data_IF_080409891512
#
_entry.id   IF_080409891512
#
_cell.length_a   1.000
_cell.length_b   1.000
_cell.length_c   1.000
_cell.angle_alpha   90.00
_cell.angle_beta   90.00
_cell.angle_gamma   90.00
#
_symmetry.space_group_name_H-M   'P 1'
#
loop_
_entity.id
_entity.type
_entity.pdbx_description
1 polymer ?
#
# COMPACT_ATOMS: atom_id res chain seq x y z
N UNK A 1 -71.89 35.13 -3.68
CA UNK A 1 -70.17 35.74 -4.59
C UNK A 1 -69.47 36.29 -3.60
N UNK A 2 -69.00 36.22 -2.56
CA UNK A 2 -69.78 35.07 -1.01
C UNK A 2 -68.92 35.49 -0.10
N UNK A 3 -69.76 36.29 1.06
CA UNK A 3 -68.84 35.94 2.56
C UNK A 3 -67.45 36.21 2.81
N UNK A 4 -67.28 36.74 3.44
CA UNK A 4 -68.33 36.93 5.37
C UNK A 4 -67.03 37.82 6.25
N UNK A 5 -66.97 39.20 6.37
CA UNK A 5 -67.16 39.57 8.10
C UNK A 5 -66.23 39.26 9.10
N UNK A 6 -65.75 40.08 9.78
CA UNK A 6 -65.41 40.05 11.30
C UNK A 6 -63.98 39.29 11.60
N UNK A 7 -63.19 39.88 12.69
CA UNK A 7 -63.70 40.72 13.62
C UNK A 7 -62.30 41.06 14.51
N UNK A 8 -61.65 41.92 15.08
CA UNK A 8 -61.19 42.01 16.63
C UNK A 8 -60.42 41.84 16.98
N UNK A 9 -59.48 41.69 17.50
CA UNK A 9 -58.50 42.09 18.13
C UNK A 9 -57.47 42.10 18.71
N UNK A 10 -56.50 43.41 19.57
CA UNK A 10 -55.24 43.44 20.16
C UNK A 10 -55.03 42.46 20.93
N UNK A 11 -54.02 41.69 21.14
CA UNK A 11 -52.89 41.36 22.30
C UNK A 11 -51.48 41.00 21.80
N UNK A 12 -51.18 41.93 23.11
CA UNK A 12 -49.41 41.52 24.20
C UNK A 12 -49.03 40.94 24.30
N UNK A 13 -47.87 40.13 23.86
CA UNK A 13 -47.15 39.35 24.98
C UNK A 13 -45.98 39.74 24.41
N UNK A 14 -44.85 40.35 25.60
CA UNK A 14 -44.11 39.64 26.84
C UNK A 14 -42.77 38.54 26.55
N UNK A 15 -41.47 39.30 27.11
CA UNK A 15 -40.72 38.91 26.73
C UNK A 15 -39.99 37.24 27.12
N UNK A 16 -39.61 36.62 26.57
CA UNK A 16 -38.75 35.42 26.76
C UNK A 16 -37.48 35.42 26.72
N UNK A 17 -36.63 34.78 27.78
CA UNK A 17 -35.32 34.78 28.19
C UNK A 17 -34.56 33.91 27.77
N UNK A 18 -33.60 34.06 26.95
CA UNK A 18 -32.30 33.50 26.58
C UNK A 18 -32.07 32.39 27.52
N UNK A 19 -32.53 30.87 28.11
CA UNK A 19 -31.76 29.84 28.36
C UNK A 19 -30.55 29.93 28.39
N UNK A 20 -29.06 29.83 29.11
CA UNK A 20 -27.70 29.77 29.04
C UNK A 20 -27.98 28.00 28.98
N UNK A 21 -27.95 27.27 27.87
CA UNK A 21 -27.57 25.58 28.34
C UNK A 21 -25.82 25.67 28.58
N UNK A 22 -26.27 25.39 29.90
CA UNK A 22 -25.09 24.74 30.56
C UNK A 22 -24.19 23.46 29.35
N UNK A 23 -23.04 23.92 29.09
CA UNK A 23 -22.28 22.69 28.22
C UNK A 23 -21.68 21.86 29.78
N UNK A 24 -22.45 20.62 29.51
CA UNK A 24 -22.23 19.16 30.29
C UNK A 24 -21.02 18.92 29.24
N UNK A 25 -19.64 18.48 30.06
CA UNK A 25 -19.02 18.34 30.01
C UNK A 25 -18.26 16.70 30.23
N UNK A 26 -18.81 16.09 29.23
CA UNK A 26 -19.18 14.32 29.44
C UNK A 26 -17.29 14.11 29.87
N UNK A 27 -16.99 13.69 31.11
CA UNK A 27 -15.99 12.57 31.65
C UNK A 27 -15.89 11.60 31.11
N UNK A 28 -14.59 11.55 30.75
CA UNK A 28 -14.04 10.00 30.48
C UNK A 28 -14.09 9.38 31.28
N UNK A 29 -14.32 7.87 30.94
CA UNK A 29 -14.59 6.77 31.61
C UNK A 29 -13.23 6.71 32.62
N UNK A 30 -13.90 6.01 33.79
CA UNK A 30 -12.84 5.81 34.88
C UNK A 30 -11.95 4.61 34.88
N UNK A 31 -12.12 4.06 33.68
CA UNK A 31 -11.33 2.65 33.44
C UNK A 31 -9.63 2.15 33.29
N UNK A 32 -8.94 3.54 32.95
CA UNK A 32 -7.90 3.32 33.23
C UNK A 32 -6.68 4.50 33.97
N UNK A 33 -6.96 4.63 35.25
CA UNK A 33 -6.57 5.51 35.95
C UNK A 33 -5.46 4.04 36.88
N UNK A 34 -3.93 4.90 35.72
CA UNK A 34 -2.65 4.87 36.63
C UNK A 34 -2.97 4.88 38.26
N UNK A 35 -2.85 4.20 39.27
CA UNK A 35 -2.78 4.54 40.35
C UNK A 35 -1.21 5.28 40.73
N UNK A 36 -1.67 5.93 41.48
CA UNK A 36 -0.01 6.26 42.06
C UNK A 36 0.58 7.37 41.70
N UNK A 37 0.46 8.58 40.37
CA UNK A 37 0.89 9.28 39.82
C UNK A 37 0.26 10.61 39.94
N UNK A 38 1.56 11.74 40.39
CA UNK A 38 1.25 12.82 41.10
C UNK A 38 0.01 14.03 40.08
N UNK A 39 -0.40 14.66 40.58
CA UNK A 39 -1.37 15.96 39.18
C UNK A 39 -0.69 16.48 38.42
N UNK A 40 1.10 16.60 38.54
CA UNK A 40 1.81 17.06 37.22
C UNK A 40 1.79 16.42 36.15
N UNK A 41 2.45 14.98 36.89
CA UNK A 41 2.88 14.09 35.98
C UNK A 41 1.24 13.47 35.14
N UNK A 42 0.08 13.49 35.41
CA UNK A 42 -0.99 12.97 34.74
C UNK A 42 -1.39 14.12 33.78
N UNK A 43 -1.10 15.72 34.07
CA UNK A 43 -1.37 16.63 33.37
C UNK A 43 -0.33 16.45 32.02
N UNK A 44 0.89 15.93 32.22
CA UNK A 44 2.28 15.47 31.10
C UNK A 44 1.55 14.85 30.48
N UNK A 45 1.42 13.46 31.26
CA UNK A 45 0.89 12.13 30.68
C UNK A 45 -0.37 13.10 29.09
N UNK A 46 -1.28 14.00 29.56
CA UNK A 46 -2.16 14.30 28.83
C UNK A 46 -1.90 14.87 27.83
N UNK A 47 -1.16 15.91 27.82
CA UNK A 47 -0.30 16.56 26.71
C UNK A 47 0.19 15.59 25.97
N UNK A 48 1.11 15.07 26.65
CA UNK A 48 2.04 14.00 25.53
C UNK A 48 1.08 13.02 24.60
N UNK A 49 0.12 12.70 25.05
CA UNK A 49 -0.97 11.71 24.55
C UNK A 49 -1.65 12.79 23.35
N UNK A 50 -1.96 14.41 24.02
CA UNK A 50 -2.65 14.99 23.08
C UNK A 50 -1.71 15.14 22.25
N UNK A 51 -0.68 15.45 21.98
CA UNK A 51 0.94 15.98 21.10
C UNK A 51 0.93 15.06 20.19
N UNK A 52 1.00 13.82 20.28
CA UNK A 52 1.08 12.23 19.69
C UNK A 52 -0.64 11.95 18.86
N UNK A 53 -1.55 12.41 19.34
CA UNK A 53 -2.31 12.51 18.33
C UNK A 53 -2.61 13.31 17.54
N UNK A 54 -1.66 14.35 18.14
CA UNK A 54 -1.72 15.90 16.57
C UNK A 54 -0.87 15.59 15.86
N UNK A 55 0.48 15.22 16.06
CA UNK A 55 1.52 14.43 15.28
C UNK A 55 1.29 13.20 14.66
N UNK A 56 0.26 12.26 14.70
CA UNK A 56 -0.05 11.03 14.03
C UNK A 56 -1.14 11.91 12.86
N UNK A 57 -2.32 12.83 13.31
CA UNK A 57 -3.01 13.67 12.35
C UNK A 57 -2.65 14.93 11.73
N UNK A 58 -1.29 15.27 11.88
CA UNK A 58 -0.65 16.43 11.07
C UNK A 58 0.88 15.76 10.39
N UNK A 59 0.74 14.26 9.89
CA UNK A 59 1.68 13.86 8.76
C UNK A 59 1.21 14.79 7.54
N UNK A 60 1.83 15.37 6.83
CA UNK A 60 2.36 16.19 5.57
C UNK A 60 1.30 14.98 5.08
N UNK A 61 0.13 15.25 4.79
CA UNK A 61 -0.42 14.09 3.66
C UNK A 61 0.48 15.43 2.33
N UNK A 62 1.59 14.80 1.75
CA UNK A 62 1.91 14.78 0.66
C UNK A 62 0.72 14.04 -0.09
N UNK A 63 0.13 15.61 -1.00
CA UNK A 63 -0.76 14.45 -1.73
C UNK A 63 -0.44 13.95 -2.93
N UNK A 64 -0.66 12.48 -2.93
CA UNK A 64 -0.65 11.44 -3.87
C UNK A 64 -0.10 12.17 -5.59
N UNK A 65 -0.89 12.43 -5.43
CA UNK A 65 -0.71 13.57 -6.59
C UNK A 65 0.50 14.64 -7.17
N UNK A 66 1.13 15.17 -5.96
CA UNK A 66 2.24 15.62 -5.81
C UNK A 66 3.82 14.97 -6.03
N UNK A 67 3.46 13.39 -5.70
CA UNK A 67 4.61 12.60 -6.27
C UNK A 67 5.22 12.29 -7.55
N UNK A 68 6.60 12.82 -7.67
CA UNK A 68 7.29 12.46 -9.00
C UNK A 68 6.77 11.14 -9.20
N UNK A 69 6.50 11.02 -10.09
CA UNK A 69 6.64 9.70 -10.88
C UNK A 69 7.78 9.23 -11.04
N UNK A 70 8.67 7.99 -10.75
CA UNK A 70 9.75 6.94 -10.77
C UNK A 70 10.16 7.36 -12.37
N UNK A 71 11.63 8.11 -12.45
CA UNK A 71 12.70 8.01 -13.56
C UNK A 71 12.76 6.49 -14.15
N UNK A 72 12.42 6.80 -15.24
CA UNK A 72 12.03 5.48 -16.88
C UNK A 72 12.83 6.02 -17.69
N UNK A 73 14.05 4.55 -17.76
CA UNK A 73 14.82 4.98 -18.69
C UNK A 73 14.26 3.38 -19.66
N UNK A 74 14.59 3.50 -21.23
CA UNK A 74 14.44 2.86 -21.87
C UNK A 74 15.12 2.61 -23.05
N UNK A 75 16.70 1.38 -22.73
CA UNK A 75 17.28 1.05 -23.34
C UNK A 75 17.32 0.75 -24.96
N UNK A 76 18.38 1.32 -25.39
CA UNK A 76 18.17 0.45 -26.81
C UNK A 76 18.89 -1.10 -27.08
N UNK A 77 18.74 -1.44 -28.42
CA UNK A 77 18.99 -3.33 -28.33
C UNK A 77 20.62 -3.21 -27.96
N UNK A 78 21.40 -1.44 -28.39
CA UNK A 78 22.92 -2.01 -28.18
C UNK A 78 23.43 -1.75 -26.58
N UNK A 79 22.44 -0.87 -26.01
CA UNK A 79 22.87 -0.52 -24.68
C UNK A 79 22.12 -1.52 -23.84
N UNK A 80 21.23 -2.80 -24.31
CA UNK A 80 20.61 -3.48 -23.35
C UNK A 80 21.81 -4.64 -23.54
N UNK A 81 23.04 -4.35 -23.95
CA UNK A 81 23.15 -5.86 -24.29
C UNK A 81 24.44 -6.12 -23.07
N UNK A 82 24.55 -5.14 -22.13
CA UNK A 82 25.41 -5.52 -20.82
C UNK A 82 24.97 -4.96 -19.57
N UNK A 83 23.83 -5.68 -18.88
CA UNK A 83 23.26 -4.77 -17.52
C UNK A 83 24.20 -3.55 -16.78
N UNK A 84 25.27 -4.19 -16.55
CA UNK A 84 26.19 -3.59 -15.61
C UNK A 84 26.62 -2.80 -15.75
N UNK A 85 27.25 -2.54 -17.30
CA UNK A 85 27.54 -0.99 -17.99
C UNK A 85 26.78 -0.17 -18.45
N UNK A 86 25.46 -0.65 -18.33
CA UNK A 86 24.33 -0.10 -18.29
C UNK A 86 23.79 0.76 -17.27
N UNK A 87 24.51 0.44 -16.06
CA UNK A 87 23.55 0.46 -14.88
C UNK A 87 24.72 1.36 -14.49
N UNK A 88 25.94 1.36 -14.65
CA UNK A 88 26.95 2.44 -14.25
C UNK A 88 26.73 3.48 -15.03
N UNK A 89 26.53 3.45 -16.57
CA UNK A 89 25.89 4.44 -17.46
C UNK A 89 25.15 5.95 -16.60
N UNK A 90 23.69 4.91 -16.52
CA UNK A 90 22.73 5.40 -15.83
C UNK A 90 23.25 6.27 -13.99
N UNK A 91 24.07 5.62 -13.68
CA UNK A 91 24.89 6.08 -12.13
C UNK A 91 25.47 7.54 -12.33
N UNK A 92 26.06 7.35 -12.99
CA UNK A 92 26.69 8.88 -13.81
C UNK A 92 26.19 9.77 -14.26
N UNK A 93 24.76 9.41 -15.02
CA UNK A 93 23.70 10.01 -15.22
C UNK A 93 22.87 11.04 -14.20
N UNK A 94 23.33 10.62 -12.83
CA UNK A 94 22.67 10.68 -11.53
C UNK A 94 21.33 9.93 -10.99
N UNK A 95 21.20 8.78 -11.77
CA UNK A 95 20.08 8.02 -11.41
C UNK A 95 20.14 7.60 -9.86
N UNK A 96 21.33 7.57 -9.52
CA UNK A 96 21.64 7.39 -8.13
C UNK A 96 20.80 8.36 -6.90
N UNK A 97 20.02 9.90 -7.28
CA UNK A 97 20.03 10.92 -6.63
C UNK A 97 18.21 10.01 -6.38
N UNK A 98 17.56 9.33 -7.41
CA UNK A 98 16.12 8.83 -7.09
C UNK A 98 15.82 8.09 -6.16
N UNK A 99 17.27 7.50 -5.35
CA UNK A 99 17.01 6.01 -4.88
C UNK A 99 16.39 4.40 -5.70
N UNK A 100 15.59 4.96 -6.66
CA UNK A 100 14.98 3.48 -7.74
C UNK A 100 14.76 4.06 -8.74
N UNK A 101 14.56 3.14 -9.85
CA UNK A 101 15.05 3.57 -11.47
C UNK A 101 13.80 2.39 -12.30
N UNK A 102 13.19 3.01 -12.81
CA UNK A 102 12.37 1.82 -14.42
C UNK A 102 12.88 1.59 -15.02
N UNK A 103 13.51 0.72 -15.49
CA UNK A 103 13.93 0.28 -16.70
C UNK A 103 12.99 -1.30 -17.59
N UNK A 104 12.72 -0.40 -18.73
CA UNK A 104 11.97 -1.18 -19.77
C UNK A 104 12.64 -1.62 -20.81
N UNK A 105 12.96 -2.34 -20.67
CA UNK A 105 13.80 -3.41 -22.12
C UNK A 105 13.08 -2.94 -23.62
N UNK A 106 14.46 -3.26 -24.20
CA UNK A 106 13.60 -3.55 -25.57
C UNK A 106 12.21 -4.32 -25.85
N UNK A 107 11.56 -4.14 -26.70
CA UNK A 107 10.56 -4.91 -27.16
C UNK A 107 11.19 -6.34 -27.81
N UNK A 108 11.80 -6.23 -28.38
CA UNK A 108 12.45 -7.84 -28.51
C UNK A 108 12.75 -8.22 -27.10
N UNK A 109 12.92 -8.57 -26.31
CA UNK A 109 13.53 -8.94 -25.05
C UNK A 109 12.41 -9.46 -23.95
N UNK A 110 11.46 -10.55 -24.34
CA UNK A 110 10.44 -10.92 -24.23
C UNK A 110 10.77 -12.69 -23.54
N UNK A 111 11.34 -12.70 -21.98
CA UNK A 111 11.45 -13.80 -21.47
C UNK A 111 10.26 -14.61 -21.02
N UNK A 112 10.14 -15.92 -20.98
CA UNK A 112 8.82 -16.40 -20.54
C UNK A 112 8.88 -16.37 -19.69
N UNK A 113 7.23 -16.98 -18.49
CA UNK A 113 6.61 -16.48 -17.48
C UNK A 113 6.66 -18.22 -16.96
N UNK A 114 8.31 -18.42 -16.18
CA UNK A 114 7.69 -19.89 -15.93
C UNK A 114 6.79 -20.55 -14.78
N UNK A 115 6.01 -19.80 -14.45
CA UNK A 115 5.08 -20.29 -13.44
C UNK A 115 3.85 -20.68 -14.26
N UNK A 116 3.16 -21.69 -14.59
CA UNK A 116 2.27 -22.05 -15.29
C UNK A 116 0.62 -21.62 -14.70
N UNK A 117 -0.48 -21.31 -14.88
CA UNK A 117 -1.35 -20.68 -14.63
C UNK A 117 -2.44 -21.86 -13.61
N UNK A 118 -1.81 -23.12 -14.56
CA UNK A 118 -2.71 -24.31 -14.29
C UNK A 118 -1.76 -25.18 -13.03
N UNK A 119 -0.75 -24.63 -12.34
CA UNK A 119 0.32 -25.47 -11.68
C UNK A 119 -0.05 -25.42 -10.23
N UNK A 120 -0.77 -26.74 -9.96
CA UNK A 120 -1.00 -27.15 -8.56
C UNK A 120 -0.23 -27.32 -7.27
N UNK A 121 0.94 -26.28 -7.71
CA UNK A 121 2.02 -26.02 -6.72
C UNK A 121 0.88 -25.22 -5.55
N UNK A 122 1.42 -25.57 -4.72
CA UNK A 122 1.04 -24.61 -3.05
C UNK A 122 2.13 -23.52 -2.64
N UNK A 123 1.77 -22.60 -2.99
CA UNK A 123 2.79 -21.12 -2.31
C UNK A 123 2.95 -20.87 -0.89
N UNK A 124 3.66 -20.96 -0.19
CA UNK A 124 3.75 -20.47 1.34
C UNK A 124 2.76 -19.19 1.18
N UNK A 125 1.82 -18.31 2.24
CA UNK A 125 1.92 -17.11 1.90
C UNK A 125 1.53 -16.92 3.16
N UNK A 126 1.37 -15.59 3.78
CA UNK A 126 1.12 -14.79 4.59
C UNK A 126 -0.40 -13.55 4.51
N UNK A 127 -1.10 -13.57 6.08
CA UNK A 127 -2.34 -13.08 5.72
C UNK A 127 -2.02 -11.48 6.31
N UNK A 128 -1.95 -10.45 5.36
CA UNK A 128 -2.09 -9.23 6.28
C UNK A 128 -3.23 -8.84 6.18
N UNK A 129 -3.04 -8.05 7.59
CA UNK A 129 -4.63 -7.20 7.62
C UNK A 129 -3.89 -5.68 7.69
N UNK A 130 -4.02 -4.70 6.25
CA UNK A 130 -3.83 -3.76 5.86
C UNK A 130 -4.08 -2.59 7.04
N UNK A 131 -5.30 -2.97 7.80
CA UNK A 131 -5.35 -1.66 9.18
C UNK A 131 -4.34 -1.96 9.90
N UNK A 132 -3.29 -3.20 10.09
CA UNK A 132 -2.40 -3.09 11.25
C UNK A 132 -1.27 -3.49 11.22
N UNK A 133 -0.72 -3.02 9.76
CA UNK A 133 0.77 -2.92 8.71
C UNK A 133 1.44 -1.84 9.95
N UNK A 134 0.78 -0.99 10.29
CA UNK A 134 2.01 0.15 11.18
C UNK A 134 1.86 -0.08 12.70
N UNK A 135 1.38 -1.60 12.74
CA UNK A 135 1.22 -1.96 13.93
C UNK A 135 2.15 -2.58 14.56
N UNK A 136 3.34 -3.31 13.42
CA UNK A 136 4.46 -4.27 13.83
C UNK A 136 4.37 -5.46 14.21
N UNK A 137 3.24 -5.92 14.06
CA UNK A 137 2.86 -7.30 14.51
C UNK A 137 2.78 -7.96 13.66
N UNK A 138 3.99 -9.09 13.46
CA UNK A 138 4.03 -10.10 12.75
C UNK A 138 2.90 -10.57 12.13
N UNK A 139 3.05 -11.11 10.52
CA UNK A 139 1.58 -11.58 9.83
C UNK A 139 1.54 -13.74 10.43
N UNK A 140 -0.02 -13.48 10.02
CA UNK A 140 -0.16 -14.90 9.99
C UNK A 140 0.30 -15.69 9.29
N UNK A 141 0.70 -17.08 9.28
CA UNK A 141 1.30 -17.64 7.93
C UNK A 141 0.65 -18.81 7.52
N UNK A 142 -0.21 -18.70 6.32
CA UNK A 142 -0.69 -20.21 6.14
C UNK A 142 0.59 -21.13 5.36
N UNK A 143 0.69 -22.12 6.67
CA UNK A 143 1.38 -23.25 6.24
C UNK A 143 0.75 -24.33 5.22
N UNK A 144 -0.31 -24.04 5.01
CA UNK A 144 -1.29 -25.45 3.99
C UNK A 144 -0.55 -25.07 2.84
N UNK A 145 -0.64 -23.43 2.26
CA UNK A 145 -0.11 -22.80 1.22
C UNK A 145 -1.59 -22.91 -0.18
N UNK A 146 -1.34 -22.23 -0.99
CA UNK A 146 -2.34 -21.84 -1.96
C UNK A 146 -1.57 -21.98 -3.45
N UNK A 147 -2.71 -22.26 -4.23
CA UNK A 147 -2.15 -22.55 -6.05
C UNK A 147 -2.19 -20.81 -6.41
N UNK A 148 -1.45 -21.02 -7.15
CA UNK A 148 -1.77 -19.96 -8.40
C UNK A 148 -3.32 -20.08 -9.11
N UNK A 149 -3.77 -20.45 -9.17
CA UNK A 149 -5.56 -20.47 -9.65
C UNK A 149 -6.70 -20.47 -8.50
N UNK A 150 -6.14 -20.90 -7.20
CA UNK A 150 -6.84 -20.33 -5.99
C UNK A 150 -6.42 -19.04 -5.83
N UNK A 151 -5.56 -18.23 -6.04
CA UNK A 151 -5.16 -16.79 -5.92
C UNK A 151 -6.12 -15.97 -6.76
N UNK A 152 -5.68 -16.25 -7.90
CA UNK A 152 -6.66 -15.51 -8.99
C UNK A 152 -7.88 -15.72 -8.43
N UNK A 153 -8.37 -16.58 -8.01
CA UNK A 153 -10.41 -16.90 -7.70
C UNK A 153 -10.61 -15.72 -6.35
N UNK A 154 -9.32 -15.98 -6.00
CA UNK A 154 -9.82 -14.86 -4.23
C UNK A 154 -9.39 -13.34 -4.99
N UNK A 155 -8.56 -13.12 -5.99
CA UNK A 155 -8.29 -12.00 -6.12
C UNK A 155 -9.70 -11.28 -7.14
N UNK A 156 -10.26 -11.95 -8.14
CA UNK A 156 -11.26 -12.32 -8.83
C UNK A 156 -12.83 -11.83 -7.98
N UNK A 157 -12.33 -11.85 -6.23
CA UNK A 157 -13.75 -11.60 -5.37
C UNK A 157 -14.32 -10.27 -5.48
N UNK A 158 -13.31 -9.32 -5.76
CA UNK A 158 -14.06 -7.63 -5.30
C UNK A 158 -14.14 -7.16 -6.55
N UNK A 159 -15.35 -7.01 -7.05
CA UNK A 159 -15.71 -6.69 -8.41
C UNK A 159 -15.12 -4.69 -8.16
N UNK A 160 -15.08 -4.36 -7.48
CA UNK A 160 -14.86 -2.90 -7.26
C UNK A 160 -13.06 -2.63 -7.67
N UNK A 161 -12.16 -3.36 -7.12
CA UNK A 161 -10.35 -3.40 -7.25
C UNK A 161 -10.26 -3.83 -8.51
N UNK A 162 -10.66 -5.04 -9.03
CA UNK A 162 -11.05 -5.87 -10.86
C UNK A 162 -11.21 -4.79 -11.49
N UNK A 163 -12.22 -3.72 -11.69
CA UNK A 163 -12.80 -2.59 -11.86
C UNK A 163 -11.94 -1.79 -12.31
N UNK A 164 -11.46 -0.97 -11.23
CA UNK A 164 -10.17 -0.07 -11.16
C UNK A 164 -9.08 -0.59 -12.23
N UNK A 165 -8.40 -2.10 -11.40
CA UNK A 165 -7.37 -2.58 -12.76
C UNK A 165 -7.92 -2.50 -13.82
N UNK A 166 -8.83 -2.91 -14.42
CA UNK A 166 -8.96 -3.07 -15.72
C UNK A 166 -9.15 -2.09 -16.64
N UNK A 167 -9.67 -0.53 -15.73
CA UNK A 167 -9.56 0.79 -15.89
C UNK A 167 -8.41 1.46 -15.78
N UNK A 168 -7.53 0.92 -15.44
CA UNK A 168 -6.25 1.73 -15.41
C UNK A 168 -5.79 2.75 -14.28
N UNK A 169 -6.83 2.79 -13.52
CA UNK A 169 -7.21 3.94 -12.34
C UNK A 169 -6.24 3.00 -11.21
N UNK A 170 -5.31 3.52 -11.24
CA UNK A 170 -4.08 2.85 -10.26
C UNK A 170 -3.98 4.36 -9.52
N UNK A 171 -4.26 5.63 -9.41
CA UNK A 171 -3.85 7.05 -8.36
C UNK A 171 -5.27 6.33 -7.40
N UNK A 172 -6.21 6.01 -8.12
CA UNK A 172 -7.37 5.40 -6.78
C UNK A 172 -7.15 4.53 -5.94
N UNK A 173 -6.77 3.66 -6.75
CA UNK A 173 -6.33 2.45 -5.99
C UNK A 173 -5.38 2.39 -4.75
N UNK A 174 -4.25 3.17 -5.30
CA UNK A 174 -3.37 3.81 -4.50
C UNK A 174 -4.19 4.85 -3.46
N UNK A 175 -5.09 5.35 -3.49
CA UNK A 175 -5.60 5.92 -2.35
C UNK A 175 -6.84 5.46 -1.67
N UNK A 176 -7.10 4.55 -2.43
CA UNK A 176 -7.79 3.23 -1.42
C UNK A 176 -6.90 2.82 -0.14
N UNK A 177 -5.79 2.50 -0.58
CA UNK A 177 -4.91 2.05 -0.28
C UNK A 177 -4.68 2.28 1.27
N UNK A 178 -4.12 3.43 1.11
CA UNK A 178 -3.84 4.60 2.15
C UNK A 178 -4.98 4.96 2.94
N UNK A 179 -6.16 5.23 2.44
CA UNK A 179 -7.39 5.14 3.71
C UNK A 179 -7.13 4.02 3.74
N UNK A 180 -7.33 2.60 3.90
CA UNK A 180 -6.97 1.61 4.80
C UNK A 180 -5.94 1.95 5.70
N UNK A 181 -4.81 1.72 5.26
CA UNK A 181 -3.94 1.74 5.93
C UNK A 181 -3.99 2.85 7.23
N UNK A 182 -4.25 3.87 6.77
CA UNK A 182 -5.16 5.28 7.92
C UNK A 182 -5.93 5.09 8.53
N UNK A 183 -7.33 4.63 8.06
CA UNK A 183 -8.01 4.49 8.80
C UNK A 183 -8.84 3.06 9.40
N UNK A 184 -7.97 2.95 10.79
CA UNK A 184 -8.20 1.68 11.68
C UNK A 184 -9.23 1.34 11.80
N UNK A 185 -10.81 2.26 11.60
CA UNK A 185 -11.97 2.01 12.63
C UNK A 185 -12.86 1.68 11.46
N UNK A 186 -12.27 1.15 10.19
CA UNK A 186 -12.97 0.22 9.15
C UNK A 186 -12.92 -1.35 9.36
N UNK A 187 -14.29 -1.81 8.40
CA UNK A 187 -13.51 -3.30 8.42
C UNK A 187 -12.85 -4.09 8.16
N UNK A 188 -11.97 -4.54 9.01
CA UNK A 188 -10.99 -5.20 8.48
C UNK A 188 -10.28 -5.86 7.36
N UNK A 189 -9.71 -5.38 6.32
CA UNK A 189 -9.24 -6.40 4.63
C UNK A 189 -8.21 -6.81 5.15
N UNK A 190 -8.33 -8.31 4.98
CA UNK A 190 -7.68 -9.49 5.01
C UNK A 190 -7.08 -9.53 3.45
N UNK A 191 -5.58 -9.20 3.19
CA UNK A 191 -5.09 -9.62 1.69
C UNK A 191 -4.08 -10.65 1.96
N UNK A 192 -4.00 -11.83 1.50
CA UNK A 192 -3.11 -12.81 1.43
C UNK A 192 -1.88 -12.77 0.39
N UNK A 193 -0.63 -12.81 0.97
CA UNK A 193 0.49 -12.22 0.13
C UNK A 193 1.63 -13.57 0.23
N UNK A 194 2.11 -13.73 -0.85
CA UNK A 194 2.44 -14.99 -1.30
C UNK A 194 4.35 -14.28 -1.28
N UNK A 195 5.02 -14.08 -0.18
CA UNK A 195 6.65 -13.54 -0.27
C UNK A 195 7.81 -14.66 -0.25
N UNK A 196 9.07 -14.27 -0.37
CA UNK A 196 10.20 -15.28 -0.17
C UNK A 196 10.10 -16.69 -0.28
N UNK A 197 9.31 -16.64 -1.81
CA UNK A 197 9.68 -17.71 -2.28
C UNK A 197 10.46 -18.49 -2.81
N UNK A 198 11.38 -19.67 -2.40
CA UNK A 198 12.95 -19.56 -3.16
C UNK A 198 12.53 -20.36 -4.33
N UNK A 199 13.45 -19.89 -5.45
CA UNK A 199 13.71 -19.36 -6.38
C UNK A 199 13.67 -21.84 -6.68
N UNK A 200 14.84 -22.41 -5.88
CA UNK A 200 14.87 -23.88 -6.69
C UNK A 200 13.55 -24.41 -6.18
N UNK A 201 12.70 -24.16 -5.51
CA UNK A 201 11.26 -24.72 -5.33
C UNK A 201 10.42 -24.08 -6.38
N UNK A 202 10.29 -23.14 -6.40
CA UNK A 202 8.85 -21.89 -7.23
C UNK A 202 9.44 -21.48 -8.44
N UNK A 203 10.87 -21.71 -8.84
CA UNK A 203 11.25 -20.85 -9.41
C UNK A 203 11.24 -21.61 -11.47
N UNK A 204 11.92 -20.72 -12.40
CA UNK A 204 11.94 -22.05 -13.70
C UNK A 204 13.06 -22.92 -13.44
N UNK A 205 12.76 -24.06 -13.51
CA UNK A 205 13.56 -25.15 -13.27
C UNK A 205 14.10 -25.62 -14.81
N UNK A 206 13.25 -25.50 -16.01
CA UNK A 206 14.08 -25.54 -17.41
C UNK A 206 13.31 -24.64 -17.97
N UNK A 207 14.20 -24.40 -19.48
CA UNK A 207 13.93 -23.16 -20.59
C UNK A 207 13.70 -24.31 -21.53
N UNK A 208 12.32 -24.10 -22.22
CA UNK A 208 12.05 -24.74 -23.60
C UNK A 208 13.31 -24.54 -24.29
N UNK A 209 13.44 -25.16 -25.95
CA UNK A 209 14.08 -25.36 -26.84
C UNK A 209 13.98 -23.60 -27.08
N UNK A 210 12.98 -23.17 -27.41
CA UNK A 210 12.94 -21.68 -28.14
C UNK A 210 13.54 -20.57 -26.82
N UNK A 211 13.68 -21.21 -25.50
CA UNK A 211 13.47 -19.86 -24.95
C UNK A 211 15.33 -20.52 -24.02
N UNK A 212 15.88 -21.03 -24.50
CA UNK A 212 17.09 -21.20 -24.23
C UNK A 212 18.25 -19.92 -24.37
N UNK A 213 17.75 -18.62 -25.77
CA UNK A 213 18.66 -17.56 -25.66
C UNK A 213 18.47 -16.38 -24.15
N UNK A 214 17.11 -16.87 -23.35
CA UNK A 214 17.13 -16.21 -22.16
C UNK A 214 18.24 -16.90 -21.02
N UNK A 215 18.36 -18.15 -20.95
CA UNK A 215 19.06 -19.04 -20.19
C UNK A 215 20.33 -18.22 -19.42
N UNK A 216 21.24 -17.69 -21.02
CA UNK A 216 22.06 -17.18 -20.83
C UNK A 216 22.42 -15.81 -20.92
N UNK A 217 20.87 -14.47 -21.00
CA UNK A 217 20.95 -13.56 -21.42
C UNK A 217 21.67 -12.89 -19.76
N UNK A 218 22.23 -12.04 -20.20
CA UNK A 218 23.28 -11.03 -19.45
C UNK A 218 22.37 -10.57 -17.95
N UNK A 219 20.83 -9.98 -18.75
CA UNK A 219 19.93 -9.38 -17.85
C UNK A 219 18.80 -11.28 -17.15
N UNK A 220 19.28 -11.93 -17.37
CA UNK A 220 19.03 -13.02 -16.30
C UNK A 220 19.79 -12.82 -15.00
N UNK A 221 18.86 -12.60 -13.90
CA UNK A 221 19.34 -12.27 -12.43
C UNK A 221 19.57 -13.79 -11.96
N UNK A 222 18.99 -14.77 -12.46
CA UNK A 222 19.86 -15.98 -12.04
C UNK A 222 21.40 -15.86 -12.31
N UNK A 223 22.11 -15.34 -13.25
CA UNK A 223 23.07 -15.35 -14.21
C UNK A 223 23.91 -14.16 -13.58
N UNK A 224 23.32 -12.78 -13.70
CA UNK A 224 24.19 -11.47 -12.82
C UNK A 224 25.14 -11.17 -12.30
N UNK A 225 24.96 -12.28 -11.31
CA UNK A 225 26.13 -11.97 -10.35
C UNK A 225 27.05 -13.05 -11.05
N UNK A 226 27.02 -13.66 -11.42
CA UNK A 226 28.54 -14.40 -12.59
C UNK A 226 28.94 -13.56 -13.43
N UNK A 227 28.10 -12.85 -14.07
CA UNK A 227 28.89 -12.00 -14.64
C UNK A 227 30.40 -11.52 -14.68
N UNK A 228 31.33 -10.90 -15.52
CA UNK A 228 32.57 -10.90 -15.56
C UNK A 228 32.57 -9.84 -14.70
N UNK A 229 31.81 -8.12 -14.88
CA UNK A 229 31.92 -7.07 -13.44
C UNK A 229 31.54 -7.25 -12.59
N UNK A 230 30.73 -8.37 -12.12
CA UNK A 230 30.10 -8.65 -10.88
C UNK A 230 31.39 -8.81 -10.19
N UNK A 231 31.34 -8.21 -8.86
CA UNK A 231 32.46 -8.33 -7.48
C UNK A 231 31.69 -9.48 -6.69
N UNK A 232 29.98 -9.89 -7.22
CA UNK A 232 29.72 -11.11 -6.30
C UNK A 232 29.82 -12.21 -6.89
N UNK A 233 30.48 -12.32 -8.23
CA UNK A 233 31.14 -13.73 -8.82
C UNK A 233 31.85 -14.02 -8.38
N UNK A 234 32.71 -14.25 -6.99
CA UNK A 234 33.70 -14.58 -6.52
C UNK A 234 33.66 -14.96 -5.14
N UNK A 235 32.51 -14.26 -4.67
CA UNK A 235 31.59 -14.70 -3.05
C UNK A 235 31.04 -16.55 -3.44
#
# INVERSE_FOLDING_TARGET
KDSDSDEYKSVSCASEAVRRESRRRTRMSDSEKITGISGEEERLLTIAIKNSLREKNAKPVIELNEIEEMMTYRPTEDEFKDPLVYIENLYKEGASEYGCIKIIPPASFKPPCPLSKDSTMKLPSRYQTIQKMGQGKPFDFNSDGITLSDFKKKDLGTTTYESLVSQKKYDELEKMFWDFVENTESEEINVEYAADLPRNTYGTKEFEKDDKPYEDHPWNLNKMHLRHNSLLQFC
#
